data_IF_504880577487
#
_entry.id   IF_504880577487
#
_cell.length_a   1.000
_cell.length_b   1.000
_cell.length_c   1.000
_cell.angle_alpha   90.00
_cell.angle_beta   90.00
_cell.angle_gamma   90.00
#
_symmetry.space_group_name_H-M   'P 1'
#
loop_
_entity.id
_entity.type
_entity.pdbx_description
1 polymer ?
#
# COMPACT_ATOMS: atom_id res chain seq x y z
N UNK A 1 -26.45 9.25 -8.74
CA UNK A 1 -25.39 9.69 -7.97
C UNK A 1 -24.63 8.46 -8.25
N UNK A 2 -23.09 8.76 -8.21
CA UNK A 2 -22.11 7.68 -8.44
C UNK A 2 -21.97 6.66 -7.28
N UNK A 3 -21.41 5.35 -7.45
CA UNK A 3 -21.49 4.94 -5.65
C UNK A 3 -20.22 3.59 -6.51
N UNK A 4 -19.63 3.66 -5.67
CA UNK A 4 -18.63 2.39 -5.49
C UNK A 4 -18.43 1.68 -4.09
N UNK A 5 -18.41 0.30 -4.46
CA UNK A 5 -18.86 -0.83 -3.72
C UNK A 5 -17.29 -1.86 -3.48
N UNK A 6 -16.70 -1.68 -2.73
CA UNK A 6 -15.51 -2.73 -2.71
C UNK A 6 -15.29 -3.93 -1.29
N UNK A 7 -15.76 -4.80 -1.57
CA UNK A 7 -16.00 -5.92 -0.28
C UNK A 7 -14.45 -7.13 -0.40
N UNK A 8 -13.76 -7.19 0.58
CA UNK A 8 -12.35 -8.14 0.50
C UNK A 8 -12.59 -8.67 1.52
N UNK A 9 -11.75 -10.33 1.34
CA UNK A 9 -12.22 -11.28 2.23
C UNK A 9 -10.33 -11.84 2.13
N UNK A 10 -9.80 -11.98 2.79
CA UNK A 10 -8.07 -12.65 2.98
C UNK A 10 -7.61 -13.27 3.76
N UNK A 11 -6.84 -14.18 3.28
CA UNK A 11 -6.18 -14.94 4.22
C UNK A 11 -4.90 -15.35 4.07
N UNK A 12 -3.99 -15.55 5.32
CA UNK A 12 -2.56 -15.76 4.77
C UNK A 12 -2.24 -16.20 6.10
N UNK A 13 -1.56 -17.25 5.97
CA UNK A 13 -0.93 -18.44 6.54
C UNK A 13 0.60 -19.02 6.20
N UNK A 14 1.12 -19.19 7.45
CA UNK A 14 2.63 -19.36 7.61
C UNK A 14 2.59 -21.10 7.35
N UNK A 15 3.77 -20.65 6.20
CA UNK A 15 3.80 -22.16 5.32
C UNK A 15 5.37 -23.50 6.36
N UNK A 16 6.09 -22.32 5.96
CA UNK A 16 6.72 -22.76 6.93
C UNK A 16 7.18 -21.43 7.81
N UNK A 17 8.16 -21.71 8.90
CA UNK A 17 8.80 -20.77 9.72
C UNK A 17 9.58 -19.52 8.62
N UNK A 18 9.03 -18.61 9.52
CA UNK A 18 9.52 -17.10 8.50
C UNK A 18 9.00 -17.12 7.27
N UNK A 19 7.96 -17.95 6.44
CA UNK A 19 7.84 -17.63 5.24
C UNK A 19 6.37 -17.74 5.51
N UNK A 20 5.67 -16.92 4.89
CA UNK A 20 3.79 -16.73 4.56
C UNK A 20 3.45 -16.28 3.64
N UNK A 21 2.78 -17.04 2.94
CA UNK A 21 1.74 -16.66 2.15
C UNK A 21 0.28 -15.67 2.18
N UNK A 22 -0.19 -15.32 1.01
CA UNK A 22 -1.57 -14.68 1.48
C UNK A 22 -1.95 -14.52 0.42
N UNK A 23 -3.71 -14.60 0.20
CA UNK A 23 -4.52 -14.74 -0.91
C UNK A 23 -5.88 -13.33 -0.38
N UNK A 24 -6.27 -12.98 -1.62
CA UNK A 24 -7.13 -11.71 -1.27
C UNK A 24 -8.20 -12.16 -2.38
N UNK A 25 -9.70 -11.95 -2.18
CA UNK A 25 -10.47 -12.29 -2.87
C UNK A 25 -11.17 -10.72 -3.05
N UNK A 26 -11.31 -10.00 -3.76
CA UNK A 26 -12.11 -8.96 -3.74
C UNK A 26 -13.72 -8.50 -4.80
N UNK A 27 -14.68 -8.39 -4.17
CA UNK A 27 -15.56 -8.21 -5.32
C UNK A 27 -15.77 -6.53 -5.60
N UNK A 28 -16.12 -5.94 -6.60
CA UNK A 28 -15.67 -4.50 -6.96
C UNK A 28 -17.28 -4.58 -7.19
N UNK A 29 -18.23 -3.37 -7.02
CA UNK A 29 -19.15 -2.64 -8.22
C UNK A 29 -18.81 -1.26 -7.66
N UNK A 30 -19.25 -0.80 -9.17
CA UNK A 30 -19.07 0.24 -9.74
C UNK A 30 -20.30 1.03 -10.11
N UNK A 31 -21.12 2.30 -9.93
CA UNK A 31 -22.02 2.62 -10.67
C UNK A 31 -21.73 4.41 -10.58
N UNK A 32 -21.90 4.34 -12.22
CA UNK A 32 -21.12 5.63 -12.59
C UNK A 32 -22.69 6.78 -12.67
N UNK A 33 -23.61 6.41 -12.34
CA UNK A 33 -24.85 7.03 -11.94
C UNK A 33 -25.54 7.00 -13.68
N UNK A 34 -26.55 8.11 -13.39
CA UNK A 34 -27.31 8.22 -14.93
C UNK A 34 -26.49 9.04 -16.22
N UNK A 35 -25.81 8.33 -16.46
CA UNK A 35 -25.01 8.78 -17.96
C UNK A 35 -25.52 7.91 -18.89
N UNK A 36 -26.77 8.30 -18.91
CA UNK A 36 -27.61 7.18 -20.29
C UNK A 36 -28.23 5.88 -19.47
N UNK A 37 -28.75 4.93 -20.29
CA UNK A 37 -29.24 3.90 -19.83
C UNK A 37 -27.97 2.38 -19.08
N UNK A 38 -27.04 3.11 -18.58
CA UNK A 38 -25.85 2.64 -17.70
C UNK A 38 -26.22 2.21 -16.73
N UNK A 39 -26.48 0.33 -16.41
CA UNK A 39 -26.89 -0.25 -15.10
C UNK A 39 -25.31 -0.20 -14.59
N UNK A 40 -25.15 -0.52 -13.20
CA UNK A 40 -23.85 -0.74 -12.52
C UNK A 40 -23.33 -1.92 -13.37
N UNK A 41 -21.67 -1.61 -13.27
CA UNK A 41 -20.76 -2.74 -13.56
C UNK A 41 -20.28 -3.61 -12.38
N UNK A 42 -19.38 -5.08 -12.78
CA UNK A 42 -19.01 -5.35 -10.85
C UNK A 42 -17.82 -6.36 -11.81
N UNK A 43 -17.05 -6.23 -11.00
CA UNK A 43 -15.65 -7.71 -11.28
C UNK A 43 -15.22 -8.11 -10.04
N UNK A 44 -14.33 -8.82 -10.01
CA UNK A 44 -13.50 -9.49 -9.11
C UNK A 44 -12.30 -9.35 -9.58
N UNK A 45 -11.48 -9.28 -8.16
CA UNK A 45 -9.86 -9.26 -7.95
C UNK A 45 -9.45 -10.15 -7.13
N UNK A 46 -8.33 -10.39 -7.25
CA UNK A 46 -7.16 -11.30 -6.33
C UNK A 46 -6.24 -10.75 -6.04
N UNK A 47 -5.93 -10.83 -4.95
CA UNK A 47 -4.39 -10.65 -4.47
C UNK A 47 -3.69 -11.50 -3.76
N UNK A 48 -2.65 -11.53 -4.27
CA UNK A 48 -1.93 -13.11 -4.08
C UNK A 48 -0.06 -12.50 -3.46
N UNK A 49 0.15 -13.17 -2.15
CA UNK A 49 1.52 -12.04 -1.33
C UNK A 49 2.23 -13.35 -0.95
N UNK A 50 3.68 -13.10 -0.91
CA UNK A 50 4.62 -13.88 -0.18
C UNK A 50 5.21 -13.15 0.65
N UNK A 51 5.95 -13.55 1.99
CA UNK A 51 6.54 -13.00 2.84
C UNK A 51 7.31 -13.49 3.51
N UNK A 52 8.81 -13.49 3.24
CA UNK A 52 9.43 -13.68 4.45
C UNK A 52 10.54 -12.91 5.33
N UNK A 53 9.98 -13.12 6.58
CA UNK A 53 10.77 -12.35 7.94
C UNK A 53 11.44 -13.00 8.61
N UNK A 54 12.62 -12.69 8.89
CA UNK A 54 13.74 -13.15 10.06
C UNK A 54 14.33 -12.22 10.60
N UNK A 55 14.42 -12.64 12.32
CA UNK A 55 15.23 -11.69 13.30
C UNK A 55 16.92 -12.22 13.21
N UNK A 56 17.26 -11.06 13.42
CA UNK A 56 18.85 -10.81 13.14
C UNK A 56 18.82 -11.40 15.22
N UNK A 57 19.89 -13.02 14.80
CA UNK A 57 20.00 -13.31 16.38
C UNK A 57 20.99 -12.67 17.08
N UNK A 58 21.90 -11.71 16.72
CA UNK A 58 22.57 -10.99 17.74
C UNK A 58 22.10 -9.82 18.68
N UNK A 59 20.97 -9.58 17.74
CA UNK A 59 20.69 -7.74 17.79
C UNK A 59 19.21 -8.16 18.26
N UNK A 60 18.53 -8.04 19.40
CA UNK A 60 17.45 -7.83 19.61
C UNK A 60 16.44 -6.74 19.56
N UNK A 61 15.23 -7.55 18.94
CA UNK A 61 14.58 -7.01 18.24
C UNK A 61 14.95 -6.22 16.42
N UNK A 62 16.07 -6.76 15.98
CA UNK A 62 16.55 -6.20 14.46
C UNK A 62 16.09 -7.52 13.77
N UNK A 63 15.67 -7.18 12.69
CA UNK A 63 15.23 -7.96 11.87
C UNK A 63 14.93 -7.37 10.51
N UNK A 64 14.58 -8.16 8.94
CA UNK A 64 14.16 -7.81 8.08
C UNK A 64 13.41 -8.88 7.35
N UNK A 65 12.74 -8.08 6.91
CA UNK A 65 11.39 -8.98 5.61
C UNK A 65 12.01 -8.57 4.56
N UNK A 66 11.36 -9.13 3.54
CA UNK A 66 11.38 -9.66 2.25
C UNK A 66 10.14 -9.84 1.37
N UNK A 67 9.52 -9.47 0.91
CA UNK A 67 7.97 -9.51 -0.04
C UNK A 67 7.88 -9.74 -1.68
N UNK A 68 6.99 -10.31 -2.34
CA UNK A 68 6.18 -10.43 -3.18
C UNK A 68 4.97 -10.64 -3.47
N UNK A 69 3.80 -8.96 -4.12
CA UNK A 69 2.88 -8.94 -3.89
C UNK A 69 2.28 -8.80 -5.12
N UNK A 70 1.52 -9.53 -5.72
CA UNK A 70 0.67 -9.11 -6.98
C UNK A 70 -0.62 -8.71 -6.51
N UNK A 71 -1.19 -7.58 -6.78
CA UNK A 71 -2.88 -7.05 -6.70
C UNK A 71 -3.45 -6.99 -7.68
N UNK A 72 -4.56 -6.95 -7.55
CA UNK A 72 -5.96 -6.68 -8.52
C UNK A 72 -5.77 -7.35 -10.05
N UNK A 73 -5.58 -8.48 -9.17
CA UNK A 73 -5.64 -9.61 -10.62
C UNK A 73 -6.89 -9.97 -10.83
N UNK A 74 -7.54 -9.77 -12.19
CA UNK A 74 -9.04 -10.26 -12.40
C UNK A 74 -9.15 -9.24 -13.72
N UNK A 75 -10.28 -9.79 -14.16
CA UNK A 75 -10.86 -9.68 -15.54
C UNK A 75 -11.00 -7.86 -15.48
N UNK A 76 -11.31 -7.54 -16.72
CA UNK A 76 -12.07 -6.35 -17.17
C UNK A 76 -13.39 -5.64 -16.37
N UNK A 77 -13.63 -4.84 -16.40
CA UNK A 77 -14.82 -4.32 -16.09
C UNK A 77 -15.55 -3.96 -17.15
N UNK A 78 -16.82 -4.64 -16.87
CA UNK A 78 -17.45 -4.05 -18.81
C UNK A 78 -18.47 -2.88 -17.93
N UNK A 79 -18.97 -2.14 -18.92
CA UNK A 79 -19.94 -1.25 -18.88
C UNK A 79 -20.02 -1.42 -20.45
N UNK A 80 -21.66 -0.71 -20.13
CA UNK A 80 -22.50 -1.21 -21.69
C UNK A 80 -21.41 -0.77 -22.79
N UNK A 81 -20.65 0.08 -23.11
CA UNK A 81 -19.77 0.69 -23.87
C UNK A 81 -18.53 0.20 -23.97
N UNK A 82 -17.55 0.11 -22.83
CA UNK A 82 -16.16 0.10 -22.30
C UNK A 82 -16.00 -1.54 -21.48
N UNK A 83 -14.91 -1.84 -21.90
CA UNK A 83 -14.23 -2.85 -21.13
C UNK A 83 -12.78 -2.17 -20.35
N UNK A 84 -13.03 -1.75 -19.05
CA UNK A 84 -11.78 -1.18 -18.02
C UNK A 84 -11.01 -2.16 -17.43
N UNK A 85 -9.60 -2.01 -18.04
CA UNK A 85 -8.81 -2.78 -17.07
C UNK A 85 -8.72 -2.78 -15.75
N UNK A 86 -8.34 -3.18 -14.67
CA UNK A 86 -8.24 -3.10 -13.44
C UNK A 86 -6.97 -3.38 -13.49
N UNK A 87 -6.04 -1.95 -12.40
CA UNK A 87 -4.67 -1.44 -12.12
C UNK A 87 -4.11 -2.94 -11.66
N UNK A 88 -3.77 -3.86 -12.04
CA UNK A 88 -3.01 -4.93 -11.80
C UNK A 88 -1.74 -4.40 -11.74
N UNK A 89 -0.61 -4.70 -10.47
CA UNK A 89 0.44 -4.60 -10.08
C UNK A 89 1.55 -5.55 -9.77
N UNK A 90 2.30 -5.24 -9.73
CA UNK A 90 2.71 -6.40 -9.13
C UNK A 90 4.41 -5.63 -8.42
N UNK A 91 4.44 -6.09 -7.26
CA UNK A 91 5.66 -5.38 -6.39
C UNK A 91 6.59 -6.16 -5.66
N UNK A 92 7.89 -6.06 -5.35
CA UNK A 92 8.82 -6.39 -4.65
C UNK A 92 9.32 -5.44 -3.93
N UNK A 93 9.43 -5.79 -2.51
CA UNK A 93 9.54 -4.69 -1.65
C UNK A 93 10.41 -5.59 -0.43
N UNK A 94 11.50 -4.70 0.35
CA UNK A 94 11.90 -5.11 1.48
C UNK A 94 11.79 -4.22 2.79
N UNK A 95 12.13 -4.54 3.99
CA UNK A 95 12.11 -3.76 5.14
C UNK A 95 13.10 -3.79 6.29
N UNK A 96 13.64 -3.23 6.53
CA UNK A 96 14.55 -3.81 8.35
C UNK A 96 14.25 -3.25 9.19
N UNK A 97 14.11 -3.36 10.37
CA UNK A 97 14.10 -3.05 11.67
C UNK A 97 15.49 -2.78 12.10
N UNK A 98 15.59 -1.84 12.90
CA UNK A 98 17.53 -1.49 13.48
C UNK A 98 16.56 -1.26 14.73
N UNK A 99 16.57 -1.51 16.23
CA UNK A 99 16.54 -0.87 17.28
C UNK A 99 17.76 -0.43 17.89
N UNK A 100 18.43 0.67 18.33
CA UNK A 100 19.28 1.18 18.50
C UNK A 100 19.12 1.92 19.91
N UNK A 101 20.18 1.68 21.13
CA UNK A 101 19.93 2.15 22.26
C UNK A 101 18.32 1.16 22.40
N UNK A 102 18.15 1.46 24.41
CA UNK A 102 16.58 0.86 24.38
C UNK A 102 15.56 1.63 24.38
N UNK A 103 15.32 2.45 23.32
CA UNK A 103 14.24 3.40 23.17
C UNK A 103 14.21 4.32 21.64
N UNK A 104 15.04 3.40 20.85
CA UNK A 104 15.17 4.03 19.69
C UNK A 104 15.08 2.85 18.71
N UNK A 105 13.88 3.09 17.41
CA UNK A 105 14.31 1.99 16.54
C UNK A 105 14.02 2.70 15.33
N UNK A 106 14.85 2.33 14.36
CA UNK A 106 14.61 3.23 12.41
C UNK A 106 14.20 2.08 12.28
N UNK A 107 12.91 1.96 10.96
CA UNK A 107 12.56 1.18 10.15
C UNK A 107 12.99 1.33 8.58
N UNK A 108 13.70 0.81 7.87
CA UNK A 108 13.84 0.90 6.51
C UNK A 108 13.04 0.33 5.58
N UNK A 109 12.59 1.08 5.07
CA UNK A 109 11.70 0.18 3.31
C UNK A 109 11.89 1.19 2.10
N UNK A 110 12.75 -0.58 1.21
CA UNK A 110 12.33 0.06 -0.16
C UNK A 110 11.00 -1.04 -0.99
N UNK A 111 10.62 -0.79 -2.27
CA UNK A 111 9.68 -1.21 -3.01
C UNK A 111 10.09 -0.79 -4.26
N UNK A 112 9.89 -1.96 -5.21
CA UNK A 112 10.37 -1.87 -6.41
C UNK A 112 8.71 -2.65 -7.27
N UNK A 113 7.80 -1.80 -7.48
CA UNK A 113 6.16 -2.09 -8.82
C UNK A 113 6.72 -2.50 -9.83
N UNK A 114 5.66 -2.76 -10.54
CA UNK A 114 5.45 -2.69 -11.99
C UNK A 114 4.12 -2.87 -12.43
N UNK A 115 3.55 -1.77 -12.83
CA UNK A 115 1.88 -2.03 -13.05
C UNK A 115 1.92 -2.49 -14.40
N UNK A 116 1.05 -3.64 -14.24
CA UNK A 116 0.66 -4.61 -15.11
C UNK A 116 -0.19 -4.34 -16.73
N UNK A 117 -1.32 -3.56 -15.98
CA UNK A 117 -2.57 -2.87 -16.78
C UNK A 117 -2.93 -1.60 -15.79
N UNK A 118 -3.80 -1.04 -16.73
CA UNK A 118 -4.01 -1.04 -18.00
C UNK A 118 -2.90 -1.21 -18.98
N UNK A 119 -2.71 -1.36 -20.34
CA UNK A 119 -1.31 -1.42 -20.97
C UNK A 119 -0.88 0.08 -21.61
N UNK A 120 -1.96 1.31 -21.49
CA UNK A 120 -1.14 2.45 -21.68
C UNK A 120 -0.62 3.27 -20.86
N UNK A 121 -0.70 2.78 -19.33
CA UNK A 121 -0.06 3.30 -18.08
C UNK A 121 1.01 2.14 -17.71
N UNK A 122 1.27 1.52 -18.10
CA UNK A 122 2.71 0.33 -17.79
C UNK A 122 3.82 1.15 -17.59
N UNK A 123 3.81 1.19 -16.22
CA UNK A 123 5.15 1.76 -15.45
C UNK A 123 6.04 0.75 -14.50
N UNK A 124 7.09 1.49 -14.37
CA UNK A 124 7.54 0.94 -12.94
C UNK A 124 7.64 2.57 -12.22
N UNK A 125 7.24 1.96 -11.00
CA UNK A 125 7.54 2.79 -9.82
C UNK A 125 8.65 2.13 -8.63
N UNK A 126 9.08 3.14 -8.08
CA UNK A 126 9.98 2.76 -6.87
C UNK A 126 9.57 3.53 -5.17
N UNK A 127 9.42 3.17 -4.59
CA UNK A 127 8.98 3.69 -3.01
C UNK A 127 10.18 3.69 -2.24
N UNK A 128 10.49 4.21 -1.69
CA UNK A 128 11.58 3.99 -0.12
C UNK A 128 11.01 5.17 1.11
N UNK A 129 11.26 4.36 2.26
CA UNK A 129 10.72 5.49 3.66
C UNK A 129 11.47 4.87 4.92
N UNK A 130 11.46 5.46 5.68
CA UNK A 130 12.13 5.58 6.87
C UNK A 130 11.10 5.97 8.04
N UNK A 131 11.30 5.36 9.02
CA UNK A 131 9.97 5.53 10.10
C UNK A 131 11.68 5.19 11.47
N UNK A 132 11.16 6.54 12.16
CA UNK A 132 12.19 6.75 13.58
C UNK A 132 10.99 6.73 14.56
N UNK A 133 11.04 5.56 15.87
CA UNK A 133 10.51 5.88 16.78
C UNK A 133 11.43 5.79 18.33
N UNK A 134 10.56 6.14 18.78
CA UNK A 134 11.17 6.40 20.02
C UNK A 134 10.63 6.70 21.17
N UNK A 135 10.55 5.72 22.24
CA UNK A 135 9.86 4.47 23.22
C UNK A 135 8.99 4.16 22.75
N UNK A 136 8.54 3.83 21.19
CA UNK A 136 7.42 3.20 20.81
C UNK A 136 6.41 4.27 21.23
N UNK A 137 6.33 5.40 21.53
CA UNK A 137 5.32 6.16 21.50
C UNK A 137 5.54 7.37 20.68
N UNK A 138 6.20 7.48 19.79
CA UNK A 138 6.73 9.08 19.55
C UNK A 138 7.42 8.11 18.24
N UNK A 139 6.50 8.60 16.66
CA UNK A 139 6.61 8.22 15.64
C UNK A 139 7.00 9.56 14.46
N UNK A 140 8.57 9.47 13.65
CA UNK A 140 8.34 10.06 13.06
C UNK A 140 8.88 9.47 11.46
N UNK A 141 8.23 9.91 10.18
CA UNK A 141 8.36 9.24 9.14
C UNK A 141 8.89 10.06 8.06
N UNK A 142 9.32 9.59 7.04
CA UNK A 142 10.06 10.28 5.99
C UNK A 142 9.66 9.44 4.50
N UNK A 143 8.98 9.34 3.44
CA UNK A 143 9.35 8.30 1.84
C UNK A 143 9.17 9.15 1.25
N UNK A 144 9.91 8.75 -0.28
CA UNK A 144 9.32 9.40 -1.31
C UNK A 144 8.88 8.13 -2.24
N UNK A 145 8.42 8.50 -3.05
CA UNK A 145 7.51 7.78 -4.65
C UNK A 145 8.09 8.35 -5.85
N UNK A 146 8.95 7.44 -6.42
CA UNK A 146 9.06 7.74 -7.58
C UNK A 146 8.19 7.16 -9.33
N UNK A 147 7.75 7.66 -9.47
CA UNK A 147 6.92 7.14 -10.51
C UNK A 147 6.78 7.79 -11.84
N UNK A 148 6.16 7.37 -13.32
CA UNK A 148 6.23 7.70 -14.71
C UNK A 148 4.96 9.03 -14.63
N UNK A 149 5.01 10.48 -14.39
CA UNK A 149 4.04 11.35 -14.80
C UNK A 149 3.06 10.62 -16.02
N UNK A 150 4.08 10.63 -16.94
CA UNK A 150 2.99 10.56 -18.14
C UNK A 150 2.66 8.95 -18.41
N UNK A 151 2.57 8.32 -17.40
CA UNK A 151 1.77 7.39 -17.34
C UNK A 151 0.69 7.25 -16.01
N UNK A 152 0.55 8.35 -15.60
CA UNK A 152 -0.91 8.80 -14.19
C UNK A 152 0.04 8.47 -13.17
N UNK A 153 0.89 8.28 -12.77
CA UNK A 153 1.86 8.14 -11.58
C UNK A 153 2.89 8.44 -11.42
N UNK A 154 2.73 10.12 -10.90
CA UNK A 154 3.58 11.01 -10.47
C UNK A 154 4.39 10.37 -9.01
N UNK A 155 5.53 11.36 -9.23
CA UNK A 155 6.39 11.40 -8.12
C UNK A 155 5.78 12.43 -6.79
N UNK A 156 6.02 11.90 -5.67
CA UNK A 156 5.98 12.23 -4.75
C UNK A 156 6.66 12.54 -2.95
N UNK A 157 6.98 13.12 -2.68
CA UNK A 157 7.51 13.41 -0.76
C UNK A 157 6.34 12.90 -0.42
N UNK A 158 6.55 12.08 1.42
CA UNK A 158 5.74 12.18 2.45
C UNK A 158 6.50 12.72 3.36
N UNK A 159 5.56 13.17 4.27
CA UNK A 159 6.17 13.49 6.06
C UNK A 159 5.32 12.98 6.95
N UNK A 160 5.23 12.48 7.64
CA UNK A 160 4.31 12.34 8.94
C UNK A 160 4.76 12.06 10.36
N UNK A 161 3.63 12.27 11.12
CA UNK A 161 4.62 11.80 12.38
C UNK A 161 2.79 11.27 13.21
N UNK A 162 3.57 10.22 14.58
CA UNK A 162 2.22 9.46 15.43
C UNK A 162 2.78 9.47 16.55
N UNK A 163 1.59 9.26 17.43
CA UNK A 163 1.67 9.59 18.84
C UNK A 163 0.76 7.96 19.11
N UNK A 164 1.54 7.16 19.97
CA UNK A 164 0.82 6.05 20.38
C UNK A 164 0.64 5.75 22.11
N UNK A 165 -0.33 5.44 22.88
CA UNK A 165 -0.14 6.26 24.35
C UNK A 165 -1.41 5.69 24.48
N UNK A 166 -1.20 4.06 25.82
CA UNK A 166 -2.49 3.42 26.33
C UNK A 166 -2.91 2.97 25.32
N UNK A 167 -2.58 2.13 24.01
CA UNK A 167 -3.35 1.58 23.21
C UNK A 167 -4.14 2.66 22.30
N UNK A 168 -4.17 4.03 22.65
CA UNK A 168 -4.55 4.38 21.19
C UNK A 168 -3.58 5.38 20.73
N UNK A 169 -3.53 5.26 19.31
CA UNK A 169 -2.39 5.77 18.25
C UNK A 169 -3.20 6.80 17.47
N UNK A 170 -2.77 7.67 16.99
CA UNK A 170 -2.73 9.01 16.82
C UNK A 170 -1.99 9.22 15.47
N UNK A 171 -1.97 9.27 14.04
CA UNK A 171 -1.13 9.58 12.91
C UNK A 171 -1.66 10.44 11.92
N UNK A 172 -0.72 11.68 12.16
CA UNK A 172 -0.62 12.33 11.27
C UNK A 172 0.04 12.30 9.82
N UNK A 173 -0.40 12.21 8.71
CA UNK A 173 0.88 12.33 7.15
C UNK A 173 0.44 13.62 6.40
N UNK A 174 1.48 14.12 5.67
CA UNK A 174 1.33 15.09 4.52
C UNK A 174 2.34 14.49 3.00
N UNK A 175 1.25 14.85 2.29
CA UNK A 175 1.92 14.39 1.04
C UNK A 175 2.25 15.79 -0.19
N UNK A 176 3.76 15.75 -0.31
CA UNK A 176 3.82 16.75 -1.56
C UNK A 176 4.66 16.53 -2.30
N UNK A 177 3.45 17.06 -3.24
CA UNK A 177 3.28 16.47 -5.08
C UNK A 177 4.00 17.67 -6.37
N UNK A 178 4.42 17.38 -7.09
CA UNK A 178 4.21 18.81 -8.09
C UNK A 178 2.93 18.68 -8.62
N UNK A 179 2.26 19.99 -9.71
CA UNK A 179 1.44 20.79 -9.59
C UNK A 179 0.81 19.57 -10.79
N UNK A 180 1.70 18.70 -11.27
CA UNK A 180 1.01 16.70 -12.07
C UNK A 180 0.11 16.41 -11.50
N UNK A 181 0.13 16.24 -10.02
CA UNK A 181 -0.08 15.51 -8.84
C UNK A 181 -1.29 16.11 -8.29
N UNK A 182 -2.98 15.50 -9.06
CA UNK A 182 -4.14 15.59 -8.38
C UNK A 182 -4.39 15.34 -7.26
N UNK A 183 -3.43 14.45 -6.27
CA UNK A 183 -3.73 14.70 -4.93
C UNK A 183 -2.54 15.58 -4.15
N UNK A 184 -2.06 16.50 -4.92
CA UNK A 184 -1.24 17.32 -4.14
C UNK A 184 -1.60 17.99 -3.30
N UNK A 185 -0.68 18.32 -1.88
CA UNK A 185 -1.00 18.91 -0.79
C UNK A 185 -2.10 18.24 0.12
N UNK A 186 -2.33 17.04 -0.12
CA UNK A 186 -3.28 16.11 0.61
C UNK A 186 -2.46 15.80 2.36
N UNK A 187 -3.53 15.70 3.11
CA UNK A 187 -3.20 15.08 4.35
C UNK A 187 -4.12 14.26 4.88
N UNK A 188 -3.93 13.45 6.01
CA UNK A 188 -4.03 12.26 6.45
C UNK A 188 -4.29 12.47 8.17
N UNK A 189 -5.46 12.32 8.81
CA UNK A 189 -5.37 12.14 9.97
C UNK A 189 -5.68 10.63 10.29
N UNK A 190 -5.41 9.91 11.04
CA UNK A 190 -5.75 8.23 11.55
C UNK A 190 -5.99 8.27 13.23
N UNK A 191 -6.83 8.25 13.66
CA UNK A 191 -7.09 7.39 14.97
C UNK A 191 -7.35 6.06 15.05
N UNK A 192 -6.92 5.18 16.00
CA UNK A 192 -7.10 3.80 16.25
C UNK A 192 -7.03 3.35 17.87
N UNK A 193 -7.62 2.06 17.94
CA UNK A 193 -7.01 1.80 19.20
C UNK A 193 -6.98 0.37 18.86
N UNK A 194 -5.72 -0.41 19.90
CA UNK A 194 -5.57 -1.52 20.05
C UNK A 194 -5.53 -1.71 21.41
N UNK A 195 -6.54 -2.76 21.75
CA UNK A 195 -6.76 -3.55 23.03
C UNK A 195 -5.85 -5.25 22.91
#
# INVERSE_FOLDING_TARGET
>A
HPKEIAVAAGYAYEVIKNLSVSATFKYLYSDMGKIGNSNGASSVAFDLGILYKREIKDWEGAGWSVGIHASNLGPKIKYLTSKEALPAMVKVGGAADLPFASMHRLTLTADLGYRLSPDDVQALNVSAGAEYAWMEHLMLRGGYHYGDKNKGDASYATAGAGVEYAGVHLDFAWMFAGHECLARNTFWISLGYSF
#
